data_IF_462824640037
#
_entry.id   IF_462824640037
#
_cell.length_a   1.000
_cell.length_b   1.000
_cell.length_c   1.000
_cell.angle_alpha   90.00
_cell.angle_beta   90.00
_cell.angle_gamma   90.00
#
_symmetry.space_group_name_H-M   'P 1'
#
loop_
_entity.id
_entity.type
_entity.pdbx_description
1 polymer ?
#
# COMPACT_ATOMS: atom_id res chain seq x y z
N UNK A 1 11.17 -5.49 18.81
CA UNK A 1 10.86 -6.84 19.68
C UNK A 1 11.14 -8.17 18.52
N UNK A 2 12.55 -8.62 18.60
CA UNK A 2 13.11 -9.65 18.37
C UNK A 2 13.74 -10.84 18.74
N UNK A 3 13.05 -11.35 20.50
CA UNK A 3 14.09 -12.35 21.29
C UNK A 3 12.44 -13.09 22.18
N UNK A 4 11.30 -12.27 21.90
CA UNK A 4 10.75 -12.80 22.81
C UNK A 4 9.59 -13.70 22.24
N UNK A 5 8.79 -13.02 21.18
CA UNK A 5 7.75 -13.32 20.21
C UNK A 5 8.11 -13.23 18.76
N UNK A 6 9.15 -14.45 18.62
CA UNK A 6 8.84 -14.63 17.41
C UNK A 6 9.06 -15.90 17.09
N UNK A 7 9.08 -16.36 15.32
CA UNK A 7 9.72 -17.19 14.75
C UNK A 7 10.87 -17.77 15.06
N UNK A 8 10.94 -19.25 16.01
CA UNK A 8 12.38 -19.72 16.31
C UNK A 8 13.01 -20.59 15.16
N UNK A 9 12.79 -20.96 14.25
CA UNK A 9 13.77 -21.16 13.01
C UNK A 9 14.31 -20.30 11.75
N UNK A 10 13.47 -18.80 11.91
CA UNK A 10 13.27 -17.89 10.57
C UNK A 10 13.64 -17.05 11.64
N UNK A 11 14.86 -16.13 10.98
CA UNK A 11 14.83 -14.48 11.65
C UNK A 11 14.03 -13.74 11.45
N UNK A 12 13.26 -13.50 12.68
CA UNK A 12 11.92 -12.04 12.30
C UNK A 12 12.09 -11.46 13.05
N UNK A 13 12.03 -10.31 12.77
CA UNK A 13 11.28 -8.83 13.68
C UNK A 13 9.61 -8.12 13.76
N UNK A 14 9.79 -7.89 15.11
CA UNK A 14 8.30 -6.82 14.80
C UNK A 14 8.79 -5.45 15.19
N UNK A 15 8.85 -4.17 14.13
CA UNK A 15 8.90 -2.77 14.35
C UNK A 15 8.10 -2.25 14.33
N UNK A 16 7.54 -1.37 15.11
CA UNK A 16 6.62 -0.21 14.89
C UNK A 16 7.32 0.65 14.82
N UNK A 17 7.22 1.68 13.53
CA UNK A 17 8.03 3.01 13.19
C UNK A 17 7.09 4.06 13.06
N UNK A 18 5.58 3.86 13.35
CA UNK A 18 4.56 4.87 13.20
C UNK A 18 3.79 5.28 14.82
N UNK A 19 3.50 6.56 14.49
CA UNK A 19 2.70 6.91 15.84
C UNK A 19 1.45 6.05 15.41
N UNK A 20 0.55 5.44 16.27
CA UNK A 20 -0.50 5.43 16.23
C UNK A 20 -1.73 6.39 16.99
N UNK A 21 -2.59 7.42 15.40
CA UNK A 21 -3.17 8.22 15.50
C UNK A 21 -4.26 7.73 16.18
N UNK A 22 -4.87 6.69 16.12
CA UNK A 22 -6.25 6.36 16.82
C UNK A 22 -5.83 4.80 16.77
N UNK A 23 -7.03 4.72 17.97
CA UNK A 23 -6.67 3.35 18.46
C UNK A 23 -5.33 2.51 18.85
N UNK A 24 -5.10 1.29 18.43
CA UNK A 24 -3.53 0.66 18.67
C UNK A 24 -2.84 0.78 17.18
N UNK A 25 -1.74 0.86 17.53
CA UNK A 25 -0.88 0.36 16.14
C UNK A 25 -0.85 -1.08 15.86
N UNK A 26 -0.69 -1.46 14.40
CA UNK A 26 -0.88 -1.99 13.86
C UNK A 26 0.59 -2.45 13.48
N UNK A 27 1.69 -3.24 13.84
CA UNK A 27 2.88 -3.54 14.16
C UNK A 27 2.97 -4.47 13.00
N UNK A 28 4.01 -4.26 11.90
CA UNK A 28 4.22 -5.32 11.37
C UNK A 28 5.59 -6.06 11.49
N UNK A 29 5.54 -7.40 11.17
CA UNK A 29 6.27 -8.42 11.00
C UNK A 29 6.94 -8.33 10.04
N UNK A 30 8.50 -8.80 10.18
CA UNK A 30 9.60 -8.60 9.30
C UNK A 30 10.18 -9.61 9.05
N UNK A 31 10.59 -11.11 8.12
CA UNK A 31 10.88 -12.36 8.49
C UNK A 31 12.47 -11.73 6.87
N UNK A 32 13.49 -12.43 7.32
CA UNK A 32 14.99 -12.12 6.87
C UNK A 32 14.43 -13.35 6.26
N UNK A 33 14.55 -13.41 4.51
CA UNK A 33 14.19 -15.03 3.72
C UNK A 33 15.53 -15.41 2.98
N UNK A 34 16.54 -14.00 2.74
CA UNK A 34 17.89 -14.27 2.12
C UNK A 34 18.60 -12.88 2.48
N UNK A 35 20.00 -13.23 2.72
CA UNK A 35 21.08 -12.24 2.81
C UNK A 35 22.22 -12.34 2.29
N UNK A 36 22.41 -11.12 1.28
CA UNK A 36 23.83 -11.48 0.20
C UNK A 36 25.19 -11.25 1.48
N UNK A 37 24.95 -10.51 2.41
CA UNK A 37 25.78 -9.49 2.99
C UNK A 37 26.36 -10.90 4.11
N UNK A 38 28.02 -10.59 3.88
CA UNK A 38 28.40 -11.27 5.35
C UNK A 38 28.56 -10.39 6.67
N UNK A 39 28.00 -11.22 7.84
CA UNK A 39 28.14 -10.52 8.61
C UNK A 39 27.19 -8.83 9.15
N UNK A 40 26.32 -9.49 8.57
CA UNK A 40 24.91 -8.69 8.78
C UNK A 40 24.32 -8.92 9.97
N UNK A 41 24.09 -7.35 10.85
CA UNK A 41 23.61 -8.84 12.19
C UNK A 41 21.99 -7.66 12.07
N UNK A 42 21.45 -8.32 13.22
CA UNK A 42 19.52 -8.46 12.82
C UNK A 42 19.39 -6.67 13.12
N UNK A 43 20.23 -5.88 13.82
CA UNK A 43 20.15 -4.54 14.74
C UNK A 43 20.26 -3.53 13.04
N UNK A 44 21.28 -4.43 12.12
CA UNK A 44 21.64 -3.43 10.42
C UNK A 44 20.09 -3.60 9.96
N UNK A 45 19.67 -4.62 9.96
CA UNK A 45 18.50 -5.01 9.07
C UNK A 45 16.82 -4.09 10.12
N UNK A 46 16.94 -3.93 11.21
CA UNK A 46 15.96 -3.48 12.10
C UNK A 46 16.28 -1.69 12.11
N UNK A 47 17.37 -1.30 12.34
CA UNK A 47 17.83 0.25 11.86
C UNK A 47 17.55 0.85 10.38
N UNK A 48 17.67 -0.20 9.44
CA UNK A 48 17.55 0.38 8.38
C UNK A 48 15.84 -0.29 7.89
N UNK A 49 15.49 -0.86 8.12
CA UNK A 49 13.69 -1.12 7.95
C UNK A 49 13.27 -0.01 8.86
N UNK A 50 13.60 0.71 9.75
CA UNK A 50 13.20 1.76 10.21
C UNK A 50 13.55 3.36 9.76
N UNK A 51 14.69 3.38 9.17
CA UNK A 51 15.37 4.83 8.39
C UNK A 51 14.62 4.43 7.28
N UNK A 52 13.64 3.44 6.37
CA UNK A 52 12.98 3.91 5.25
C UNK A 52 11.81 4.05 5.55
N UNK A 53 11.35 3.62 6.92
CA UNK A 53 10.08 4.26 6.98
C UNK A 53 9.66 6.11 6.93
N UNK A 54 11.02 6.81 7.52
CA UNK A 54 11.20 8.05 7.13
C UNK A 54 11.11 8.76 5.93
N UNK A 55 11.54 7.49 4.75
CA UNK A 55 11.75 8.34 3.66
C UNK A 55 10.51 8.26 2.57
N UNK A 56 9.48 8.62 3.31
CA UNK A 56 8.19 8.18 2.30
C UNK A 56 7.52 10.17 2.06
N UNK A 57 7.98 10.36 1.04
CA UNK A 57 8.26 11.63 0.05
C UNK A 57 6.42 12.76 0.60
N UNK A 58 5.66 12.24 0.94
CA UNK A 58 4.22 12.72 0.31
C UNK A 58 3.97 13.56 2.27
N UNK A 59 4.28 12.26 3.04
CA UNK A 59 4.30 12.95 4.27
C UNK A 59 5.79 13.31 5.44
N UNK A 60 5.39 14.16 5.77
CA UNK A 60 6.84 14.61 6.80
C UNK A 60 6.04 13.71 8.67
N UNK A 61 5.82 12.46 8.24
CA UNK A 61 5.98 11.69 9.15
C UNK A 61 6.66 9.59 9.05
N UNK A 62 6.86 9.69 10.03
CA UNK A 62 7.13 8.01 9.53
C UNK A 62 5.64 7.18 9.22
N UNK A 63 6.25 6.54 8.19
CA UNK A 63 4.94 5.57 7.68
C UNK A 63 5.12 3.85 8.51
N UNK A 64 3.71 3.27 8.63
CA UNK A 64 3.65 1.96 9.37
C UNK A 64 4.62 1.26 8.73
N UNK A 65 5.03 0.99 6.66
CA UNK A 65 5.65 0.13 6.53
C UNK A 65 6.66 0.64 5.93
N UNK A 66 7.71 -0.06 5.38
CA UNK A 66 8.93 0.90 4.83
C UNK A 66 8.76 1.74 3.37
N UNK A 67 8.78 3.14 3.23
CA UNK A 67 8.62 3.52 1.52
C UNK A 67 8.85 3.04 0.46
N UNK A 68 9.38 2.22 0.06
CA UNK A 68 9.84 1.37 -1.03
C UNK A 68 8.27 0.00 -1.26
N UNK A 69 7.43 -0.47 -0.11
CA UNK A 69 6.95 -1.44 -0.08
C UNK A 69 5.63 -0.70 -0.32
N UNK A 70 5.14 0.61 0.60
CA UNK A 70 4.37 1.46 0.16
C UNK A 70 3.95 1.59 -0.76
N UNK A 71 5.01 2.38 -1.50
CA UNK A 71 4.96 2.68 -2.75
C UNK A 71 4.41 1.58 -3.85
N UNK A 72 5.32 0.04 -4.00
CA UNK A 72 5.12 -0.73 -4.67
C UNK A 72 3.51 -1.33 -4.56
N UNK A 73 2.88 -1.01 -3.45
CA UNK A 73 1.06 -1.33 -3.22
C UNK A 73 0.58 -0.25 -4.10
N UNK A 74 0.84 1.36 -3.56
CA UNK A 74 0.25 1.83 -4.16
C UNK A 74 0.30 1.62 -6.17
N UNK A 75 1.59 1.34 -6.31
CA UNK A 75 1.36 1.14 -7.82
C UNK A 75 0.54 -0.18 -8.44
N UNK A 76 0.67 -1.33 -7.43
CA UNK A 76 -0.21 -2.04 -7.71
C UNK A 76 -1.81 -2.13 -7.46
N UNK A 77 -2.27 -1.23 -6.61
CA UNK A 77 -3.61 -0.36 -6.99
C UNK A 77 -3.81 0.15 -7.83
N UNK A 78 -2.97 1.24 -8.64
CA UNK A 78 -3.37 1.76 -9.85
C UNK A 78 -3.31 0.76 -11.06
N UNK A 79 -2.15 -0.10 -11.20
CA UNK A 79 -2.12 -0.98 -12.41
C UNK A 79 -4.02 -1.99 -12.32
N UNK A 80 -4.17 -2.17 -10.95
CA UNK A 80 -5.88 -3.16 -10.92
C UNK A 80 -6.84 -1.92 -11.34
N UNK A 81 -6.53 -1.15 -10.90
CA UNK A 81 -7.88 0.43 -11.90
C UNK A 81 -7.86 0.06 -13.14
N UNK A 82 -6.50 0.36 -13.76
CA UNK A 82 -6.38 0.29 -15.05
C UNK A 82 -6.57 -0.48 -15.93
N UNK A 83 -6.47 -1.81 -15.06
CA UNK A 83 -6.59 -2.78 -15.73
C UNK A 83 -8.16 -3.13 -15.87
N UNK A 84 -8.88 -3.08 -14.28
CA UNK A 84 -10.36 -2.74 -14.53
C UNK A 84 -11.14 -1.98 -15.50
N UNK A 85 -10.43 -0.88 -15.63
CA UNK A 85 -11.01 -0.03 -16.52
C UNK A 85 -11.17 -0.33 -18.26
N UNK A 86 -10.51 -1.03 -18.25
CA UNK A 86 -10.04 -1.65 -19.54
C UNK A 86 -10.72 -2.95 -20.10
N UNK A 87 -11.67 -3.80 -18.92
CA UNK A 87 -12.28 -4.39 -18.37
C UNK A 87 -13.60 -4.12 -19.02
N UNK A 88 -14.27 -2.60 -18.07
CA UNK A 88 -15.23 -2.18 -18.39
C UNK A 88 -15.59 -1.55 -20.10
N UNK A 89 -14.67 -1.18 -20.30
CA UNK A 89 -14.35 -1.01 -21.77
C UNK A 89 -15.01 -1.61 -22.70
N UNK A 90 -14.87 -2.89 -22.61
CA UNK A 90 -15.39 -3.89 -23.61
C UNK A 90 -16.77 -4.91 -23.11
N UNK A 91 -17.06 -3.99 -21.84
CA UNK A 91 -18.64 -4.65 -21.56
C UNK A 91 -19.99 -3.99 -22.47
N UNK A 92 -20.44 -4.58 -22.15
CA UNK A 92 -21.60 -3.96 -22.90
C UNK A 92 -22.75 -3.20 -21.48
N UNK A 93 -23.77 -2.20 -22.20
CA UNK A 93 -23.99 -1.52 -21.52
C UNK A 93 -25.10 -2.13 -20.15
N UNK A 94 -25.35 -3.22 -20.41
CA UNK A 94 -26.23 -3.97 -19.52
C UNK A 94 -25.84 -4.39 -18.43
N UNK A 95 -24.25 -5.34 -18.73
CA UNK A 95 -23.59 -5.85 -18.13
C UNK A 95 -22.21 -4.75 -17.50
N UNK A 96 -22.22 -3.47 -17.68
CA UNK A 96 -22.53 -2.83 -16.89
C UNK A 96 -23.09 -2.06 -15.67
N UNK A 97 -24.13 -1.93 -15.93
CA UNK A 97 -25.16 -1.86 -15.11
C UNK A 97 -25.42 -2.93 -14.09
N UNK A 98 -25.13 -4.21 -14.59
CA UNK A 98 -25.46 -5.74 -13.76
C UNK A 98 -24.15 -5.78 -12.35
N UNK A 99 -23.00 -5.20 -12.86
CA UNK A 99 -21.75 -5.21 -12.52
C UNK A 99 -21.86 -4.04 -11.22
N UNK A 100 -22.36 -2.35 -11.34
CA UNK A 100 -22.08 -1.83 -10.60
C UNK A 100 -23.17 -2.23 -9.46
N UNK A 101 -23.96 -2.85 -9.45
CA UNK A 101 -25.08 -3.28 -8.54
C UNK A 101 -24.68 -4.29 -7.76
N UNK A 102 -23.74 -5.52 -8.14
CA UNK A 102 -23.39 -6.14 -7.27
C UNK A 102 -21.92 -5.70 -6.48
N UNK A 103 -21.63 -4.40 -7.34
CA UNK A 103 -20.16 -3.74 -6.39
C UNK A 103 -20.90 -2.85 -5.16
N UNK A 104 -22.27 -2.93 -5.20
CA UNK A 104 -22.91 -1.94 -4.15
C UNK A 104 -23.01 -2.87 -3.07
N UNK A 105 -23.54 -4.12 -3.27
CA UNK A 105 -23.76 -4.77 -1.93
C UNK A 105 -22.43 -4.95 -1.36
N UNK A 106 -21.32 -5.35 -1.95
CA UNK A 106 -20.03 -5.62 -0.58
C UNK A 106 -19.60 -4.07 0.25
N UNK A 107 -20.46 -2.99 -0.01
CA UNK A 107 -19.85 -1.62 0.58
C UNK A 107 -20.86 -2.02 1.94
N UNK A 108 -19.69 -2.44 3.00
CA UNK A 108 -19.66 -2.00 4.61
C UNK A 108 -18.55 -1.65 4.80
N UNK A 109 -17.64 -1.11 4.13
CA UNK A 109 -16.38 -0.60 4.49
C UNK A 109 -16.60 0.48 3.72
N UNK A 110 -17.50 1.97 4.42
CA UNK A 110 -17.46 3.06 3.93
C UNK A 110 -16.20 4.01 3.17
N UNK A 111 -14.67 3.55 3.49
CA UNK A 111 -13.38 3.83 3.15
C UNK A 111 -13.22 3.84 1.69
N UNK A 112 -13.42 2.74 1.67
CA UNK A 112 -13.04 1.91 0.38
C UNK A 112 -13.72 2.23 -1.09
N UNK A 113 -15.30 2.45 -0.90
CA UNK A 113 -16.51 2.92 -1.57
C UNK A 113 -15.76 4.34 -2.25
N UNK A 114 -15.53 5.08 -1.40
CA UNK A 114 -14.79 7.08 -1.70
C UNK A 114 -13.64 6.51 -2.07
N UNK A 115 -12.94 5.87 -1.84
CA UNK A 115 -11.41 5.88 -2.83
C UNK A 115 -11.76 5.60 -3.99
N UNK A 116 -12.91 4.87 -4.22
CA UNK A 116 -12.87 3.91 -5.90
C UNK A 116 -13.94 5.11 -6.43
N UNK A 117 -14.69 5.64 -6.04
CA UNK A 117 -15.45 6.60 -6.38
C UNK A 117 -14.45 7.66 -7.34
N UNK A 118 -13.82 8.15 -6.00
CA UNK A 118 -12.64 9.28 -6.12
C UNK A 118 -11.23 8.77 -7.43
N UNK A 119 -11.28 7.54 -7.19
CA UNK A 119 -10.08 7.00 -8.41
C UNK A 119 -10.64 7.15 -9.91
N UNK A 120 -11.93 6.83 -9.83
CA UNK A 120 -12.75 6.77 -11.03
C UNK A 120 -12.95 8.40 -11.68
N UNK A 121 -13.40 9.39 -10.51
CA UNK A 121 -13.19 11.01 -10.98
C UNK A 121 -11.43 11.19 -10.99
N UNK A 122 -10.30 10.89 -10.70
CA UNK A 122 -9.19 10.75 -10.82
C UNK A 122 -8.53 10.11 -12.53
N UNK A 123 -9.81 9.54 -12.86
CA UNK A 123 -9.60 9.08 -14.22
C UNK A 123 -8.40 9.68 -15.66
N UNK A 124 -7.48 9.53 -15.88
CA UNK A 124 -6.66 9.87 -16.29
C UNK A 124 -7.07 9.93 -18.05
N UNK A 125 -8.23 9.24 -18.53
CA UNK A 125 -8.67 9.57 -19.55
C UNK A 125 -9.95 10.27 -19.87
N UNK A 126 -10.30 11.47 -18.42
CA UNK A 126 -11.44 12.40 -18.71
C UNK A 126 -10.58 13.49 -18.10
N UNK A 127 -9.07 13.84 -18.47
CA UNK A 127 -8.03 15.03 -18.06
C UNK A 127 -6.77 14.85 -18.25
N UNK A 128 -6.55 15.35 -19.67
CA UNK A 128 -5.30 15.15 -20.32
C UNK A 128 -3.97 15.86 -19.45
N UNK A 129 -4.89 17.18 -19.03
CA UNK A 129 -3.91 18.32 -18.32
C UNK A 129 -3.24 17.60 -17.18
N UNK A 130 -3.75 16.37 -16.67
CA UNK A 130 -2.59 15.62 -15.33
C UNK A 130 -1.96 14.71 -15.94
N UNK A 131 -1.75 14.64 -17.05
CA UNK A 131 -0.75 13.13 -17.54
C UNK A 131 0.75 13.91 -17.34
N UNK A 132 1.02 15.03 -17.03
CA UNK A 132 2.40 15.90 -17.56
C UNK A 132 2.65 16.17 -16.01
N UNK A 133 1.57 16.78 -14.95
CA UNK A 133 2.14 16.70 -13.49
C UNK A 133 2.34 15.56 -12.62
N UNK A 134 3.73 15.23 -12.86
CA UNK A 134 4.25 14.96 -11.91
C UNK A 134 4.20 15.45 -10.67
N UNK A 135 3.35 14.72 -9.78
CA UNK A 135 2.93 15.17 -8.50
C UNK A 135 4.53 14.71 -7.56
N UNK A 136 5.01 15.52 -7.39
CA UNK A 136 6.38 14.85 -6.70
C UNK A 136 5.96 16.23 -5.36
N UNK A 137 6.09 15.54 -4.29
CA UNK A 137 6.11 16.35 -3.16
C UNK A 137 5.64 18.41 -2.89
#
# INVERSE_FOLDING_TARGET
>A
IDTTVVHAKFVEFYLNSHIAIQGTAKTPRYTILFTNEQGATLDLYQRWTNALCYNFQIVNSPVSVPAPVYVANCYAERGRQIANNFRLTKLSPEQLKAGLAMSAEDEKDDTKSEYYLKSLQYNYSCRPQLRSRRINA
#
